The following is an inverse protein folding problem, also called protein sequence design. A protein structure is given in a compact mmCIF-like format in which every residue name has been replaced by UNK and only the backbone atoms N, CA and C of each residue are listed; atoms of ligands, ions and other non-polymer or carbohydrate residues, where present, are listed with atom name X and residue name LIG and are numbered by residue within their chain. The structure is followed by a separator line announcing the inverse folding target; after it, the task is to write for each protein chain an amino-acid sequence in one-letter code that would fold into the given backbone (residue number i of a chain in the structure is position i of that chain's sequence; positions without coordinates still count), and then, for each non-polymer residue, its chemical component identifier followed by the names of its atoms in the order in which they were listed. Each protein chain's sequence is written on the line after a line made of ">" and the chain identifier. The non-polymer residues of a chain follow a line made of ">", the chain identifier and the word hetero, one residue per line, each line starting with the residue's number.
data_IF_281723494522
#
_entry.id   IF_281723494522
#
_cell.length_a   1.000
_cell.length_b   1.000
_cell.length_c   1.000
_cell.angle_alpha   90.00
_cell.angle_beta   90.00
_cell.angle_gamma   90.00
#
_symmetry.space_group_name_H-M   'P 1'
#
loop_
_entity.id
_entity.type
_entity.pdbx_description
1 polymer ?
#
# COMPACT_ATOMS: atom_id res chain seq x y z
N UNK A 1 22.28 1.49 -11.44
CA UNK A 1 21.62 0.74 -10.34
C UNK A 1 20.70 -0.32 -11.42
N UNK A 2 20.38 -1.39 -10.84
CA UNK A 2 19.58 -2.40 -11.15
C UNK A 2 17.82 -1.53 -10.85
N UNK A 3 17.07 -0.77 -10.87
CA UNK A 3 15.81 -0.66 -10.29
C UNK A 3 14.91 -1.53 -9.59
N UNK A 4 15.08 -1.32 -8.55
CA UNK A 4 13.71 -2.53 -7.44
C UNK A 4 12.60 -2.17 -7.21
N UNK A 5 11.54 -2.82 -7.45
CA UNK A 5 10.05 -2.61 -7.57
C UNK A 5 9.58 -3.64 -6.71
N UNK A 6 8.48 -3.35 -6.47
CA UNK A 6 7.56 -4.16 -5.04
C UNK A 6 6.44 -3.61 -5.23
N UNK A 7 5.19 -4.31 -4.85
CA UNK A 7 3.84 -4.39 -4.36
C UNK A 7 3.67 -4.93 -3.13
N UNK A 8 3.77 -4.87 -2.11
CA UNK A 8 3.30 -4.89 -0.77
C UNK A 8 2.12 -5.04 -0.48
N UNK A 9 1.72 -6.30 0.13
CA UNK A 9 -0.19 -6.14 0.63
C UNK A 9 -0.53 -6.87 1.87
N UNK A 10 -1.60 -5.78 1.99
CA UNK A 10 -2.47 -6.24 3.41
C UNK A 10 -3.44 -6.78 3.54
N UNK A 11 -3.92 -7.73 4.24
CA UNK A 11 -5.48 -8.74 3.76
C UNK A 11 -6.07 -9.36 4.75
N UNK A 12 -6.99 -9.34 5.38
CA UNK A 12 -7.39 -10.36 5.85
C UNK A 12 -8.50 -11.41 5.27
N UNK A 13 -8.78 -10.94 3.93
CA UNK A 13 -10.26 -11.77 3.16
C UNK A 13 -10.01 -11.86 1.63
N UNK A 14 -8.56 -11.64 1.32
CA UNK A 14 -8.03 -11.49 0.22
C UNK A 14 -8.34 -10.63 -1.04
N UNK A 15 -9.03 -9.30 -0.64
CA UNK A 15 -9.72 -8.04 -1.49
C UNK A 15 -8.09 -7.14 -1.98
N UNK A 16 -7.15 -7.24 -0.98
CA UNK A 16 -6.20 -6.57 -1.05
C UNK A 16 -5.11 -7.15 -2.08
N UNK A 17 -4.91 -8.67 -1.42
CA UNK A 17 -4.03 -9.76 -1.76
C UNK A 17 -4.82 -9.61 -3.61
N UNK A 18 -5.64 -9.80 -3.90
CA UNK A 18 -6.48 -9.89 -5.55
C UNK A 18 -6.12 -8.64 -6.40
N UNK A 19 -5.93 -7.72 -5.53
CA UNK A 19 -5.89 -6.46 -6.34
C UNK A 19 -4.19 -6.35 -6.52
N UNK A 20 -3.36 -6.47 -5.79
CA UNK A 20 -1.93 -6.64 -5.36
C UNK A 20 -1.56 -7.73 -6.84
N UNK A 21 -2.58 -8.81 -6.91
CA UNK A 21 -1.81 -9.65 -8.04
C UNK A 21 -2.20 -9.16 -9.32
N UNK A 22 -3.27 -8.32 -9.35
CA UNK A 22 -4.04 -7.67 -10.71
C UNK A 22 -2.76 -6.54 -11.33
N UNK A 23 -2.89 -5.99 -10.15
CA UNK A 23 -1.27 -4.86 -9.93
C UNK A 23 0.09 -5.45 -10.64
N UNK A 24 0.37 -6.12 -10.41
CA UNK A 24 1.24 -7.14 -10.62
C UNK A 24 1.72 -7.81 -12.09
N UNK A 25 0.40 -7.98 -12.90
CA UNK A 25 0.25 -7.99 -14.17
C UNK A 25 0.05 -7.43 -14.75
N UNK A 26 -0.07 -6.00 -14.34
CA UNK A 26 0.22 -4.55 -15.27
C UNK A 26 1.35 -3.93 -14.92
N UNK A 27 1.47 -3.44 -13.57
CA UNK A 27 2.98 -2.85 -13.26
C UNK A 27 4.27 -4.40 -13.50
N UNK A 28 4.47 -5.33 -13.87
CA UNK A 28 5.42 -5.76 -14.17
C UNK A 28 6.48 -6.04 -12.68
N UNK A 29 5.58 -5.58 -11.22
CA UNK A 29 6.43 -5.58 -10.47
C UNK A 29 5.94 -6.98 -9.35
N UNK A 30 6.81 -7.34 -8.58
CA UNK A 30 6.57 -8.48 -7.79
C UNK A 30 5.69 -8.30 -6.65
N UNK A 31 5.62 -9.14 -6.18
CA UNK A 31 4.65 -9.05 -5.17
C UNK A 31 4.69 -10.26 -3.67
N UNK A 32 4.39 -9.58 -2.54
CA UNK A 32 5.18 -9.85 -1.30
C UNK A 32 3.71 -9.53 -0.44
N UNK A 33 3.18 -10.48 0.50
CA UNK A 33 2.24 -10.29 1.42
C UNK A 33 3.17 -9.48 2.82
N UNK A 34 2.82 -8.13 4.00
CA UNK A 34 3.28 -7.84 4.73
C UNK A 34 3.62 -8.88 5.62
N UNK A 35 3.29 -9.79 5.65
CA UNK A 35 2.95 -11.05 6.92
C UNK A 35 4.55 -12.24 6.22
N UNK A 36 5.17 -11.82 5.21
CA UNK A 36 6.34 -12.22 4.68
C UNK A 36 7.57 -11.79 4.56
N UNK A 37 6.98 -10.60 4.91
CA UNK A 37 8.66 -9.39 5.18
C UNK A 37 8.58 -8.44 6.36
N UNK A 38 9.72 -8.00 6.45
CA UNK A 38 9.47 -6.74 7.81
C UNK A 38 9.64 -5.21 7.19
N UNK A 39 9.24 -4.37 7.89
CA UNK A 39 9.55 -3.11 6.65
C UNK A 39 11.08 -2.37 6.58
N UNK A 40 11.57 -3.17 7.10
CA UNK A 40 13.17 -3.14 7.06
C UNK A 40 13.76 -3.38 5.74
N UNK A 41 12.54 -4.71 4.88
CA UNK A 41 12.92 -4.80 3.66
C UNK A 41 12.30 -4.20 3.00
N UNK A 42 11.60 -3.34 2.80
CA UNK A 42 11.00 -2.26 1.73
C UNK A 42 12.23 -1.36 1.57
N UNK A 43 13.44 -1.20 2.53
CA UNK A 43 14.18 -0.43 1.70
C UNK A 43 14.90 -0.83 1.13
N UNK A 44 15.31 -2.21 0.60
CA UNK A 44 15.87 -2.67 -0.82
C UNK A 44 15.41 -2.02 -2.16
N UNK A 45 14.23 -1.63 -2.38
CA UNK A 45 13.30 -0.71 -3.45
C UNK A 45 13.51 0.28 -3.56
N UNK A 46 13.68 0.69 -4.59
CA UNK A 46 13.06 2.94 -4.70
C UNK A 46 11.91 3.13 -5.35
N UNK A 47 10.87 1.80 -5.56
CA UNK A 47 9.52 1.76 -6.36
C UNK A 47 8.49 0.93 -5.58
N UNK A 48 8.08 1.61 -4.62
CA UNK A 48 6.68 1.05 -3.81
C UNK A 48 5.02 1.31 -4.09
N UNK A 49 4.68 0.27 -4.15
CA UNK A 49 2.78 -0.06 -4.24
C UNK A 49 2.51 -0.40 -2.90
N UNK A 50 1.80 0.15 -2.25
CA UNK A 50 1.14 -0.14 -0.67
C UNK A 50 0.00 -1.05 -1.15
N UNK A 51 -0.49 -2.09 -1.14
CA UNK A 51 -2.12 -2.50 -1.33
C UNK A 51 -2.61 -2.95 -0.27
N UNK A 52 -3.62 -2.12 0.37
CA UNK A 52 -4.07 -2.32 2.06
C UNK A 52 -5.25 -2.73 2.50
N UNK A 53 -5.99 -3.41 2.93
CA UNK A 53 -7.15 -3.52 3.48
C UNK A 53 -7.65 -2.61 4.87
N UNK A 54 -8.29 -2.12 5.08
CA UNK A 54 -8.88 -1.56 6.15
C UNK A 54 -10.22 -2.16 6.88
N UNK A 55 -9.78 -2.83 8.52
CA UNK A 55 -10.63 -3.23 9.06
C UNK A 55 -11.08 -2.36 10.34
N UNK A 56 -11.99 -2.69 11.30
CA UNK A 56 -12.47 -2.15 12.52
C UNK A 56 -12.74 -0.60 12.53
N UNK A 57 -12.15 -0.25 13.38
CA UNK A 57 -12.41 1.69 13.75
C UNK A 57 -10.61 2.04 12.42
N UNK A 58 -10.44 1.67 11.44
CA UNK A 58 -9.52 2.57 10.98
C UNK A 58 -7.90 1.74 11.33
N UNK A 59 -8.30 0.38 11.01
CA UNK A 59 -7.04 -0.75 11.78
C UNK A 59 -6.28 -1.60 10.81
N UNK A 60 -5.07 -1.72 11.27
CA UNK A 60 -4.83 -3.09 10.01
C UNK A 60 -5.66 -4.24 10.22
N UNK A 61 -5.52 -5.01 8.83
CA UNK A 61 -5.70 -6.29 9.34
C UNK A 61 -5.30 -7.25 10.14
N UNK A 62 -5.57 -7.65 11.32
CA UNK A 62 -5.02 -8.60 12.80
C UNK A 62 -3.75 -9.60 12.42
N UNK A 63 -3.61 -10.21 11.13
CA UNK A 63 -2.65 -10.33 10.62
C UNK A 63 -1.61 -10.07 10.02
N UNK A 64 -1.90 -8.87 9.71
CA UNK A 64 -0.31 -7.53 9.34
C UNK A 64 -0.25 -6.64 10.59
N UNK A 65 -0.81 -6.95 11.90
CA UNK A 65 -0.43 -6.06 12.86
C UNK A 65 1.11 -5.46 13.01
N UNK A 66 1.70 -7.21 13.43
CA UNK A 66 2.84 -6.71 13.44
C UNK A 66 3.80 -6.15 12.56
N UNK A 67 3.60 -6.51 11.82
CA UNK A 67 4.18 -5.38 10.30
C UNK A 67 4.10 -4.08 10.43
N UNK A 68 2.54 -3.75 11.04
CA UNK A 68 2.91 -2.67 10.72
C UNK A 68 2.54 -1.69 12.47
N UNK A 69 2.39 -2.05 13.48
CA UNK A 69 3.47 -2.04 14.85
C UNK A 69 5.01 -1.39 14.51
N UNK A 70 5.81 -2.62 13.70
CA UNK A 70 6.91 -2.27 13.53
C UNK A 70 7.46 -0.80 12.49
N UNK A 71 6.37 -0.80 11.35
CA UNK A 71 6.21 0.43 10.63
C UNK A 71 5.89 1.72 11.22
N UNK A 72 5.08 1.84 12.13
CA UNK A 72 4.66 3.11 12.77
C UNK A 72 5.46 3.49 13.63
N UNK A 73 6.29 2.10 14.24
CA UNK A 73 7.37 2.74 15.30
C UNK A 73 8.61 3.36 14.79
N UNK A 74 8.85 3.34 13.82
CA UNK A 74 10.05 4.04 12.91
C UNK A 74 10.28 5.45 12.80
N UNK A 75 11.15 5.98 13.20
CA UNK A 75 11.08 7.36 13.51
C UNK A 75 12.09 8.23 12.71
N UNK A 76 12.85 7.90 11.97
CA UNK A 76 14.02 8.40 11.15
C UNK A 76 13.16 9.01 10.18
N UNK A 77 12.61 10.24 10.03
CA UNK A 77 12.58 10.98 8.42
C UNK A 77 12.70 10.49 7.12
N UNK A 78 14.01 10.01 7.38
CA UNK A 78 14.34 9.83 5.60
C UNK A 78 14.93 8.38 5.70
N UNK A 79 13.99 7.34 6.37
CA UNK A 79 13.86 6.03 6.53
C UNK A 79 13.91 5.70 5.15
N UNK A 80 12.87 5.78 3.89
CA UNK A 80 12.76 5.42 2.80
C UNK A 80 12.77 7.34 2.05
N UNK A 81 14.19 7.86 2.10
CA UNK A 81 14.49 8.61 1.24
C UNK A 81 14.94 8.37 0.36
N UNK A 82 14.68 8.73 -0.93
CA UNK A 82 14.82 8.37 -2.42
C UNK A 82 13.71 7.45 -2.92
N UNK A 83 12.64 6.68 -2.15
CA UNK A 83 11.62 5.79 -2.61
C UNK A 83 10.33 6.28 -2.80
N UNK A 84 10.20 5.87 -4.35
CA UNK A 84 8.68 6.71 -4.82
C UNK A 84 7.95 5.69 -4.43
N UNK A 85 6.98 6.15 -4.09
CA UNK A 85 5.81 5.47 -3.60
C UNK A 85 3.78 5.81 -4.16
N UNK A 86 3.44 4.61 -4.07
CA UNK A 86 1.72 4.77 -4.15
C UNK A 86 0.69 3.77 -2.75
N UNK A 87 -0.56 4.43 -2.73
CA UNK A 87 -1.45 3.03 -2.05
C UNK A 87 -2.60 3.50 -2.86
N UNK A 88 -2.84 1.98 -2.32
CA UNK A 88 -3.96 1.83 -2.81
C UNK A 88 -4.67 1.17 -1.55
N UNK A 89 -6.32 1.58 -1.49
CA UNK A 89 -7.13 0.93 -0.34
C UNK A 89 -8.23 -0.29 -0.73
N UNK A 90 -8.20 -0.98 0.01
CA UNK A 90 -9.57 -2.27 0.18
C UNK A 90 -10.61 -1.40 1.48
N UNK A 91 -11.71 -0.97 0.96
CA UNK A 91 -12.13 -0.32 2.16
C UNK A 91 -13.82 -1.10 1.97
N UNK A 92 -14.53 -0.29 3.05
CA UNK A 92 -15.99 -0.74 3.32
C UNK A 92 -16.57 0.75 3.23
N UNK A 93 -17.75 1.44 2.39
CA UNK A 93 -18.21 2.70 3.48
C UNK A 93 -18.94 2.13 4.05
N UNK A 94 -19.88 1.28 4.82
CA UNK A 94 -20.53 0.99 5.88
C UNK A 94 -19.75 1.10 7.11
N UNK A 95 -18.39 1.13 7.52
CA UNK A 95 -17.36 1.37 7.93
C UNK A 95 -17.16 2.97 8.51
N UNK A 96 -17.76 3.62 8.09
CA UNK A 96 -18.42 5.60 8.42
C UNK A 96 -18.05 5.19 9.96
N UNK A 97 -17.50 6.03 10.89
CA UNK A 97 -16.70 7.27 10.01
C UNK A 97 -15.18 6.64 9.60
N UNK A 98 -14.64 5.61 10.05
CA UNK A 98 -13.15 4.67 9.93
C UNK A 98 -13.21 4.24 8.39
N UNK A 99 -13.68 5.30 6.97
CA UNK A 99 -13.23 4.31 5.92
C UNK A 99 -12.51 4.91 5.40
N UNK A 100 -11.57 3.98 5.01
CA UNK A 100 -9.76 3.99 4.57
C UNK A 100 -9.04 4.70 5.33
N UNK A 101 -9.78 5.10 7.00
CA UNK A 101 -8.39 5.23 7.77
C UNK A 101 -7.24 4.91 7.78
N UNK A 102 -7.11 3.65 8.09
CA UNK A 102 -5.96 2.51 7.97
C UNK A 102 -4.93 3.49 6.91
N UNK A 103 -5.70 3.13 5.33
CA UNK A 103 -4.52 3.70 3.87
C UNK A 103 -4.48 4.73 3.94
N UNK A 104 -4.74 5.91 4.74
CA UNK A 104 -4.69 7.41 4.83
C UNK A 104 -3.53 7.48 6.13
N UNK A 105 -3.19 6.51 7.19
CA UNK A 105 -2.62 6.38 7.96
C UNK A 105 -1.31 5.67 7.04
N UNK A 106 -1.27 5.17 6.57
CA UNK A 106 0.05 4.31 6.34
C UNK A 106 0.87 5.14 4.90
N UNK A 107 -0.09 5.76 4.23
CA UNK A 107 0.69 6.74 3.07
C UNK A 107 0.73 7.97 3.82
N UNK A 108 0.10 8.43 4.73
CA UNK A 108 0.68 9.68 5.92
C UNK A 108 2.32 9.50 6.64
N UNK A 109 2.19 7.98 6.78
CA UNK A 109 3.31 7.47 7.46
C UNK A 109 4.69 7.11 6.48
N UNK A 110 4.18 7.14 5.19
CA UNK A 110 5.49 6.64 3.97
C UNK A 110 6.23 8.13 3.40
N UNK A 111 5.06 9.25 3.66
CA UNK A 111 5.09 10.64 3.54
C UNK A 111 5.98 10.65 4.64
N UNK A 112 6.27 10.89 5.97
CA UNK A 112 6.98 11.25 7.40
C UNK A 112 8.18 10.52 7.14
N UNK A 113 8.25 9.25 6.69
CA UNK A 113 9.25 8.72 6.47
C UNK A 113 10.03 9.28 5.33
N UNK A 114 10.01 10.01 4.42
CA UNK A 114 11.14 10.64 3.39
C UNK A 114 10.79 10.53 1.77
N UNK A 115 9.67 9.21 1.55
CA UNK A 115 9.01 8.74 0.75
C UNK A 115 8.28 9.77 -0.31
N UNK A 116 8.57 9.67 -1.55
CA UNK A 116 8.07 10.42 -2.48
C UNK A 116 6.52 10.13 -2.55
N UNK A 117 5.38 10.81 -3.06
CA UNK A 117 4.32 10.09 -3.18
C UNK A 117 4.02 10.64 -4.65
N UNK A 118 3.70 9.34 -5.41
CA UNK A 118 3.79 9.62 -6.99
C UNK A 118 2.63 9.82 -7.49
N UNK A 119 1.33 9.37 -7.24
CA UNK A 119 0.15 9.06 -7.26
C UNK A 119 -1.36 9.50 -6.31
N UNK A 120 -2.26 10.02 -6.46
CA UNK A 120 -3.64 10.04 -5.15
C UNK A 120 -4.00 8.56 -4.60
N UNK A 121 -4.14 8.46 -3.65
CA UNK A 121 -4.36 7.03 -3.10
C UNK A 121 -5.57 6.55 -4.39
N UNK A 122 -5.46 5.31 -4.56
CA UNK A 122 -6.50 4.64 -5.02
C UNK A 122 -7.56 4.27 -4.12
N UNK A 123 -8.77 3.38 -4.21
CA UNK A 123 -9.49 2.79 -3.36
C UNK A 123 -10.49 1.75 -4.40
N UNK A 124 -10.89 0.86 -4.01
CA UNK A 124 -11.84 0.43 -3.84
C UNK A 124 -12.90 0.02 -2.87
N UNK A 125 -14.46 0.30 -2.85
CA UNK A 125 -15.51 0.07 -1.83
C UNK A 125 -15.92 -0.96 -2.05
N UNK A 126 -15.78 -2.08 -1.35
CA UNK A 126 -16.31 -3.49 -1.16
C UNK A 126 -17.80 -3.45 -1.41
N UNK A 127 -18.15 -2.47 -1.25
CA UNK A 127 -20.04 -1.60 -1.24
C UNK A 127 -20.14 -1.07 -2.55
N UNK A 128 -19.55 -0.81 -3.44
CA UNK A 128 -19.35 -0.03 -4.76
C UNK A 128 -19.60 -1.40 -5.98
N UNK A 129 -20.45 -1.57 -6.84
CA UNK A 129 -20.61 -2.73 -7.55
C UNK A 129 -19.15 -3.03 -8.81
N UNK A 130 -18.72 -1.31 -8.90
CA UNK A 130 -18.05 -1.17 -9.63
C UNK A 130 -16.78 -1.05 -8.78
N UNK A 131 -15.74 -1.85 -9.73
CA UNK A 131 -14.33 -2.61 -9.35
C UNK A 131 -12.97 -1.93 -10.28
N UNK A 132 -13.97 -1.16 -10.82
CA UNK A 132 -12.61 -0.93 -12.22
C UNK A 132 -11.65 -0.19 -12.35
N UNK A 133 -11.53 0.58 -10.45
CA UNK A 133 -10.81 1.13 -10.02
C UNK A 133 -9.04 0.10 -10.50
N UNK A 134 -9.75 -0.76 -10.01
CA UNK A 134 -8.17 -2.03 -9.94
C UNK A 134 -7.69 -2.16 -11.08
N UNK A 135 -8.18 -1.95 -12.14
CA UNK A 135 -7.52 -1.98 -13.20
C UNK A 135 -7.31 -0.58 -14.31
N UNK A 136 -7.84 0.40 -13.62
CA UNK A 136 -7.65 1.80 -14.44
C UNK A 136 -6.75 2.42 -13.41
N UNK A 137 -6.54 2.59 -11.99
CA UNK A 137 -5.64 2.96 -10.57
C UNK A 137 -3.88 2.71 -11.27
N UNK A 138 -3.68 1.61 -11.33
CA UNK A 138 -2.10 1.25 -11.47
C UNK A 138 -1.87 1.90 -12.71
N UNK A 139 -2.56 2.22 -13.83
CA UNK A 139 -2.34 2.13 -15.38
C UNK A 139 -1.59 3.58 -15.06
N UNK A 140 -2.48 4.52 -14.29
CA UNK A 140 -1.70 5.92 -14.31
C UNK A 140 -0.26 6.00 -13.48
N UNK A 141 0.09 5.33 -12.43
CA UNK A 141 1.35 5.00 -12.20
C UNK A 141 2.49 5.63 -13.03
N UNK A 142 3.55 6.82 -12.31
CA UNK A 142 4.63 7.18 -13.04
C UNK A 142 5.28 7.28 -12.01
N UNK A 143 6.30 6.19 -11.73
CA UNK A 143 7.40 6.32 -11.39
C UNK A 143 8.39 7.17 -12.79
N UNK A 144 9.44 7.97 -11.98
CA UNK A 144 10.05 8.85 -12.28
C UNK A 144 11.61 7.80 -12.34
N UNK A 145 12.57 7.69 -13.53
CA UNK A 145 13.89 7.35 -13.79
C UNK A 145 14.99 8.29 -12.37
N UNK A 146 14.94 7.81 -10.97
CA UNK A 146 15.97 7.88 -9.78
C UNK A 146 17.37 7.87 -10.31
#
# INVERSE_FOLDING_TARGET
>A
MLERSMIAYATQRGTAAAAAQRFSEILHMPVSSVTDIHPADLKQYNKIVLVVSNYGHGEAPPQCEAFFEEFFAIKDPDYFNGVQFAVFGCGSSKKAPYYLTFTKNVEQKMIELGATKIAEMGFVDSKNPDKSAIETWPVQLKFDEL
#
